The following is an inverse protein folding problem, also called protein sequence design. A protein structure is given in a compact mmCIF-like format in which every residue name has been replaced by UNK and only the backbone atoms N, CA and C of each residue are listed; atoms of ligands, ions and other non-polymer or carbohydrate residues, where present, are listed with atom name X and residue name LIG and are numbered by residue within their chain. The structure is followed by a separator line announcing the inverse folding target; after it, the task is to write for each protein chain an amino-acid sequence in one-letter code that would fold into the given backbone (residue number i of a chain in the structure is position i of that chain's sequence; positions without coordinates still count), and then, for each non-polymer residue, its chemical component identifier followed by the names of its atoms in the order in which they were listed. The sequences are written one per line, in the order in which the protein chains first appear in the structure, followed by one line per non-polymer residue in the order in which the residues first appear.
data_IF_205664375897
#
_entry.id   IF_205664375897
#
_cell.length_a   1.000
_cell.length_b   1.000
_cell.length_c   1.000
_cell.angle_alpha   90.00
_cell.angle_beta   90.00
_cell.angle_gamma   90.00
#
_symmetry.space_group_name_H-M   'P 1'
#
loop_
_entity.id
_entity.type
_entity.pdbx_description
1 polymer ?
#
# COMPACT_ATOMS: atom_id res chain seq x y z
N UNK A 1 -13.60 32.28 69.75
CA UNK A 1 -13.32 32.64 69.00
C UNK A 1 -13.03 31.34 68.21
N UNK A 2 -13.68 31.13 67.06
CA UNK A 2 -13.50 29.75 65.88
C UNK A 2 -12.57 30.07 65.01
N UNK A 3 -11.62 29.48 64.47
CA UNK A 3 -11.09 29.73 63.21
C UNK A 3 -11.28 28.25 62.48
N UNK A 4 -12.04 28.86 61.46
CA UNK A 4 -12.28 28.12 60.07
C UNK A 4 -11.23 28.15 59.35
N UNK A 5 -10.59 26.46 59.12
CA UNK A 5 -9.66 26.29 58.23
C UNK A 5 -10.45 26.10 56.68
N UNK A 6 -10.27 27.20 56.24
CA UNK A 6 -10.29 26.13 54.36
C UNK A 6 -9.44 25.76 53.84
N UNK A 7 -9.43 24.21 53.28
CA UNK A 7 -8.82 23.30 52.72
C UNK A 7 -8.52 23.31 51.69
N UNK A 8 -7.92 24.18 50.50
CA UNK A 8 -8.44 24.25 48.80
C UNK A 8 -7.67 22.90 48.33
N UNK A 9 -8.78 22.38 48.05
CA UNK A 9 -7.91 20.78 47.39
C UNK A 9 -7.67 21.08 45.92
N UNK A 10 -6.43 21.12 45.76
CA UNK A 10 -5.54 21.15 44.21
C UNK A 10 -5.78 20.00 43.20
N UNK A 11 -7.17 19.56 42.29
CA UNK A 11 -7.63 19.25 41.41
C UNK A 11 -6.57 19.39 40.33
N UNK A 12 -5.49 18.18 39.72
CA UNK A 12 -4.40 18.22 39.15
C UNK A 12 -5.46 17.15 37.99
N UNK A 13 -5.69 18.02 36.83
CA UNK A 13 -5.83 18.08 35.60
C UNK A 13 -4.90 16.99 35.17
N UNK A 14 -5.05 15.60 34.72
CA UNK A 14 -3.99 15.02 33.88
C UNK A 14 -4.29 15.71 32.57
N UNK A 15 -3.51 16.56 31.99
CA UNK A 15 -3.67 16.32 30.80
C UNK A 15 -2.72 15.22 29.61
N UNK A 16 -3.50 14.81 29.04
CA UNK A 16 -2.34 13.85 28.30
C UNK A 16 -2.03 15.20 27.05
N UNK A 17 -0.68 15.27 27.48
CA UNK A 17 -0.26 15.94 25.90
C UNK A 17 0.46 14.97 24.73
N UNK A 18 -0.57 15.07 23.79
CA UNK A 18 -0.10 14.36 22.74
C UNK A 18 1.44 15.07 22.15
N UNK A 19 2.50 14.05 22.72
CA UNK A 19 4.17 14.77 22.25
C UNK A 19 3.89 14.54 20.68
N UNK A 20 3.29 15.58 20.13
CA UNK A 20 4.41 15.26 18.64
C UNK A 20 5.82 15.26 18.48
N UNK A 21 5.94 14.27 18.14
CA UNK A 21 7.90 14.45 17.63
C UNK A 21 8.23 15.42 17.12
N UNK A 22 9.68 16.00 17.39
CA UNK A 22 10.28 16.72 17.37
C UNK A 22 10.57 16.85 15.78
N UNK A 23 10.44 17.93 15.00
CA UNK A 23 10.19 18.22 13.92
C UNK A 23 12.13 17.96 13.14
N UNK A 24 11.93 16.80 12.78
CA UNK A 24 12.86 16.61 11.98
C UNK A 24 13.60 15.13 12.39
N UNK A 25 12.54 14.07 13.33
CA UNK A 25 12.55 12.80 13.10
C UNK A 25 12.18 12.02 12.39
N UNK A 26 12.86 11.20 11.63
CA UNK A 26 12.04 10.29 10.40
C UNK A 26 11.22 9.38 11.10
N UNK A 27 10.05 8.93 10.76
CA UNK A 27 9.52 7.97 11.14
C UNK A 27 9.89 6.84 10.55
N UNK A 28 9.72 5.88 11.87
CA UNK A 28 10.21 5.22 12.04
C UNK A 28 9.65 3.22 11.53
N UNK A 29 8.10 3.79 11.16
CA UNK A 29 7.06 3.01 10.77
C UNK A 29 6.64 2.23 12.10
N UNK A 30 5.35 1.47 11.76
CA UNK A 30 4.44 0.38 12.65
C UNK A 30 5.75 -0.79 12.40
N UNK A 31 5.46 -1.55 13.72
CA UNK A 31 5.95 -2.84 13.25
C UNK A 31 5.37 -3.65 13.71
N UNK A 32 5.30 -5.06 13.23
CA UNK A 32 4.43 -6.08 13.18
C UNK A 32 3.20 -5.83 13.04
N UNK A 33 2.53 -6.97 12.22
CA UNK A 33 1.04 -7.18 11.98
C UNK A 33 -0.33 -6.91 13.09
N UNK A 34 -0.81 -6.40 12.55
CA UNK A 34 -2.04 -5.92 13.25
C UNK A 34 -2.68 -5.77 12.78
N UNK A 35 -4.36 -6.53 13.37
CA UNK A 35 -5.59 -6.19 12.20
C UNK A 35 -6.66 -5.58 13.22
N UNK A 36 -7.31 -4.85 12.74
CA UNK A 36 -8.76 -4.16 13.11
C UNK A 36 -9.72 -4.87 12.13
N UNK A 37 -11.02 -4.94 13.06
CA UNK A 37 -12.03 -5.15 12.57
C UNK A 37 -12.92 -3.99 11.90
N UNK A 38 -13.26 -4.61 10.43
CA UNK A 38 -14.29 -3.71 9.97
C UNK A 38 -15.41 -3.99 9.84
N UNK A 39 -16.65 -3.61 10.39
CA UNK A 39 -18.04 -3.62 10.26
C UNK A 39 -18.63 -3.64 9.05
N UNK A 40 -19.18 -5.04 8.58
CA UNK A 40 -19.93 -5.13 7.54
C UNK A 40 -20.94 -3.69 7.23
N UNK A 41 -21.05 -3.60 5.57
CA UNK A 41 -22.05 -2.73 5.13
C UNK A 41 -21.79 -1.73 3.97
N UNK A 42 -22.92 -1.27 3.32
CA UNK A 42 -23.13 -0.79 2.27
C UNK A 42 -22.68 -0.08 1.48
N UNK A 43 -21.82 0.36 0.07
CA UNK A 43 -21.27 1.58 -0.40
C UNK A 43 -21.80 1.79 -1.92
N UNK A 44 -21.35 2.52 -2.39
CA UNK A 44 -21.26 2.53 -3.45
C UNK A 44 -19.80 2.84 -3.90
N UNK A 45 -19.83 1.48 -4.37
CA UNK A 45 -17.85 1.11 -4.93
C UNK A 45 -18.16 1.75 -6.41
N UNK A 46 -16.62 2.07 -6.61
CA UNK A 46 -16.18 3.10 -7.81
C UNK A 46 -16.87 4.57 -8.23
N UNK A 47 -17.48 5.06 -6.62
CA UNK A 47 -18.13 6.08 -6.73
C UNK A 47 -17.00 7.34 -6.67
N UNK A 48 -17.10 8.33 -7.82
CA UNK A 48 -16.35 9.47 -8.50
C UNK A 48 -15.38 8.81 -9.58
N UNK A 49 -15.63 8.22 -10.62
CA UNK A 49 -14.92 7.57 -11.63
C UNK A 49 -14.26 8.71 -12.39
N UNK A 50 -12.88 8.60 -12.64
CA UNK A 50 -12.28 9.53 -13.35
C UNK A 50 -11.37 8.66 -14.43
N UNK A 51 -11.39 7.57 -14.59
CA UNK A 51 -10.90 6.17 -15.19
C UNK A 51 -11.43 5.19 -16.15
N UNK A 52 -11.69 5.15 -17.32
CA UNK A 52 -12.72 3.98 -17.53
C UNK A 52 -12.82 2.82 -16.79
N UNK A 53 -11.52 2.36 -16.40
CA UNK A 53 -11.77 0.89 -15.70
C UNK A 53 -12.18 1.10 -14.51
N UNK A 54 -12.51 2.24 -13.68
CA UNK A 54 -12.94 2.55 -12.16
C UNK A 54 -14.64 2.51 -12.49
N UNK A 55 -15.32 2.53 -13.38
CA UNK A 55 -17.03 2.69 -13.25
C UNK A 55 -17.39 1.10 -14.06
N UNK A 56 -18.66 1.07 -14.21
CA UNK A 56 -19.68 2.70 -13.87
C UNK A 56 -19.79 2.05 -12.34
N UNK A 57 -20.19 3.40 -11.48
CA UNK A 57 -20.29 2.89 -9.84
C UNK A 57 -21.54 1.93 -9.39
N UNK A 58 -21.67 1.09 -8.34
CA UNK A 58 -22.48 0.28 -7.73
C UNK A 58 -22.45 -0.16 -6.09
N UNK A 59 -23.91 -0.47 -5.95
CA UNK A 59 -24.15 -0.49 -4.76
C UNK A 59 -23.51 -1.61 -3.98
N UNK A 60 -22.49 -1.95 -3.64
CA UNK A 60 -22.00 -3.15 -2.80
C UNK A 60 -21.99 -3.19 -1.54
N UNK A 61 -22.52 -4.40 -0.93
CA UNK A 61 -22.26 -4.89 0.52
C UNK A 61 -21.53 -5.75 1.06
N UNK A 62 -20.57 -5.01 1.70
CA UNK A 62 -19.79 -6.17 2.46
C UNK A 62 -20.16 -6.45 3.73
N UNK A 63 -19.66 -7.64 3.73
CA UNK A 63 -19.76 -8.31 5.37
C UNK A 63 -18.90 -8.20 6.29
N UNK A 64 -18.56 -7.89 8.01
CA UNK A 64 -17.47 -7.72 8.56
C UNK A 64 -16.67 -8.51 8.11
N UNK A 65 -15.65 -8.01 8.49
CA UNK A 65 -14.42 -8.81 8.19
C UNK A 65 -12.78 -7.94 9.20
N UNK A 66 -11.92 -9.01 9.35
CA UNK A 66 -10.71 -8.32 10.03
C UNK A 66 -9.56 -7.93 8.73
N UNK A 67 -8.66 -6.67 8.78
CA UNK A 67 -8.05 -6.53 7.50
C UNK A 67 -6.75 -5.92 8.40
N UNK A 68 -5.29 -6.07 7.65
CA UNK A 68 -4.14 -5.47 8.47
C UNK A 68 -4.45 -4.08 8.64
N UNK A 69 -3.47 -3.46 9.29
CA UNK A 69 -3.73 -2.19 9.40
C UNK A 69 -2.81 -1.29 8.62
N UNK A 70 -1.66 -2.18 7.75
CA UNK A 70 -0.46 -1.77 6.74
C UNK A 70 -0.34 -2.65 6.01
N UNK A 71 0.03 -2.46 4.83
CA UNK A 71 0.20 -3.19 3.66
C UNK A 71 2.00 -4.29 4.87
N UNK A 72 1.83 -5.53 4.17
CA UNK A 72 3.08 -6.54 5.04
C UNK A 72 4.44 -5.94 4.63
N UNK A 73 5.21 -5.72 5.11
CA UNK A 73 6.26 -5.19 5.59
C UNK A 73 7.62 -5.74 5.19
N UNK A 74 8.36 -5.41 4.77
CA UNK A 74 10.01 -6.19 4.07
C UNK A 74 10.55 -7.52 5.72
N UNK A 75 10.47 -6.96 6.70
CA UNK A 75 10.32 -7.73 7.68
C UNK A 75 9.54 -8.99 7.85
N UNK A 76 8.20 -9.00 7.85
CA UNK A 76 7.57 -9.60 7.73
C UNK A 76 7.27 -10.53 6.85
N UNK A 77 7.66 -9.99 5.59
CA UNK A 77 7.95 -11.13 4.36
C UNK A 77 9.47 -11.57 4.60
N UNK A 78 10.25 -11.00 4.92
CA UNK A 78 11.60 -11.84 5.53
C UNK A 78 11.59 -12.77 5.90
N UNK A 79 10.55 -12.81 7.36
CA UNK A 79 10.59 -14.12 8.05
C UNK A 79 9.59 -14.90 7.75
N UNK A 80 8.53 -14.83 6.58
CA UNK A 80 8.11 -16.21 5.50
C UNK A 80 9.14 -16.65 4.54
N UNK A 81 10.09 -15.66 4.08
CA UNK A 81 10.87 -16.51 3.21
C UNK A 81 12.04 -17.15 4.12
N UNK A 82 11.94 -16.80 5.36
CA UNK A 82 13.10 -17.43 6.34
C UNK A 82 12.82 -18.77 6.77
N UNK A 83 11.11 -19.29 7.03
CA UNK A 83 10.60 -20.06 7.45
C UNK A 83 10.63 -21.05 6.50
N UNK A 84 10.28 -21.04 4.81
CA UNK A 84 9.78 -21.74 4.18
C UNK A 84 10.98 -21.80 2.81
N UNK A 85 11.85 -21.49 2.68
CA UNK A 85 12.67 -20.92 1.60
C UNK A 85 11.83 -20.30 0.46
N UNK A 86 11.04 -19.75 0.29
CA UNK A 86 9.96 -19.38 -0.75
C UNK A 86 11.16 -18.87 -1.68
N UNK A 87 11.00 -18.80 -2.74
CA UNK A 87 11.37 -17.25 -3.90
C UNK A 87 10.41 -17.26 -4.57
N UNK A 88 10.46 -15.98 -4.79
CA UNK A 88 9.39 -15.08 -5.20
C UNK A 88 9.90 -14.87 -7.10
N UNK A 89 8.48 -14.78 -7.86
CA UNK A 89 8.80 -15.01 -9.09
C UNK A 89 9.74 -14.30 -9.46
N UNK A 90 9.80 -13.10 -9.02
CA UNK A 90 11.24 -12.02 -9.92
C UNK A 90 12.43 -12.70 -9.30
N UNK A 91 12.27 -13.88 -8.82
CA UNK A 91 13.73 -14.65 -8.17
C UNK A 91 13.91 -16.35 -8.81
N UNK A 92 13.34 -16.20 -10.07
CA UNK A 92 13.16 -18.00 -10.53
C UNK A 92 13.19 -17.10 -12.33
N UNK A 93 13.47 -18.49 -12.48
CA UNK A 93 13.94 -18.66 -13.98
C UNK A 93 12.81 -17.65 -15.00
N UNK A 94 12.68 -16.93 -15.60
CA UNK A 94 11.94 -16.22 -16.18
C UNK A 94 11.65 -17.31 -17.43
N UNK A 95 10.11 -17.41 -18.18
CA UNK A 95 10.20 -18.15 -19.39
C UNK A 95 10.58 -17.83 -20.28
N UNK A 96 11.06 -19.12 -21.49
CA UNK A 96 11.95 -18.63 -22.59
C UNK A 96 11.05 -18.15 -23.54
N UNK A 97 10.83 -16.83 -23.63
CA UNK A 97 9.97 -16.41 -24.74
C UNK A 97 11.18 -16.31 -26.21
N UNK A 98 10.27 -16.31 -26.87
CA UNK A 98 10.72 -15.70 -28.39
C UNK A 98 10.68 -14.47 -28.52
N UNK A 99 12.38 -14.41 -28.85
CA UNK A 99 12.84 -12.63 -29.49
C UNK A 99 12.37 -11.90 -28.39
N UNK A 100 12.77 -12.38 -26.86
CA UNK A 100 12.44 -11.84 -25.68
C UNK A 100 13.88 -11.15 -25.67
N UNK A 101 14.13 -9.90 -25.32
CA UNK A 101 15.28 -8.88 -25.12
C UNK A 101 15.97 -9.95 -23.78
N UNK A 102 17.38 -10.08 -24.19
CA UNK A 102 18.20 -10.89 -23.17
C UNK A 102 18.26 -10.93 -21.63
N UNK A 103 18.05 -9.24 -21.13
CA UNK A 103 17.96 -8.97 -19.77
C UNK A 103 16.92 -9.86 -19.25
N UNK A 104 15.39 -9.58 -19.91
CA UNK A 104 14.30 -10.71 -19.52
C UNK A 104 14.80 -12.32 -19.67
N UNK A 105 15.39 -12.98 -20.13
CA UNK A 105 15.87 -14.09 -20.06
C UNK A 105 16.66 -14.70 -18.52
N UNK A 106 16.78 -13.61 -18.16
CA UNK A 106 17.55 -13.76 -16.35
C UNK A 106 16.29 -13.36 -15.37
N UNK A 107 16.38 -13.60 -14.32
CA UNK A 107 15.66 -13.50 -13.00
C UNK A 107 15.98 -12.19 -12.73
N UNK A 108 14.38 -11.38 -12.70
CA UNK A 108 14.59 -9.87 -12.35
C UNK A 108 13.20 -9.49 -12.39
N UNK A 109 12.71 -8.38 -12.80
CA UNK A 109 11.64 -7.20 -12.74
C UNK A 109 11.27 -6.23 -13.22
N UNK A 110 10.18 -5.80 -13.24
CA UNK A 110 10.54 -4.60 -13.91
C UNK A 110 10.29 -3.33 -12.59
N UNK A 111 10.96 -2.18 -13.07
CA UNK A 111 11.43 -0.62 -12.62
C UNK A 111 11.21 0.15 -12.86
N UNK A 112 10.29 1.23 -12.34
CA UNK A 112 10.08 2.36 -12.92
C UNK A 112 11.66 2.95 -13.22
N UNK A 113 11.30 3.66 -14.54
CA UNK A 113 11.93 4.43 -15.00
C UNK A 113 11.68 5.65 -15.81
N UNK A 114 12.20 6.77 -15.30
CA UNK A 114 12.05 8.28 -15.68
C UNK A 114 12.12 8.28 -17.18
N UNK A 115 12.10 8.17 -18.40
CA UNK A 115 11.75 8.59 -19.92
C UNK A 115 12.85 9.83 -20.61
N UNK A 116 14.48 9.21 -20.67
CA UNK A 116 14.82 10.59 -21.88
C UNK A 116 15.08 9.88 -22.81
N UNK A 117 15.82 10.89 -23.79
CA UNK A 117 15.80 10.73 -25.06
C UNK A 117 16.88 8.96 -25.31
N UNK A 118 17.70 9.08 -24.45
CA UNK A 118 18.31 7.39 -24.80
C UNK A 118 17.62 6.17 -24.35
N UNK A 119 16.17 6.22 -23.80
CA UNK A 119 15.70 5.59 -23.57
C UNK A 119 13.99 5.96 -22.56
N UNK A 120 13.10 5.82 -23.88
CA UNK A 120 11.89 5.93 -23.64
C UNK A 120 10.94 5.68 -23.16
N UNK A 121 11.66 4.06 -22.68
CA UNK A 121 10.61 3.19 -21.55
C UNK A 121 10.52 4.04 -20.61
N UNK A 122 9.67 3.65 -19.47
CA UNK A 122 8.59 3.53 -18.12
C UNK A 122 8.92 2.77 -17.57
N UNK A 123 9.41 1.71 -17.94
CA UNK A 123 9.71 0.39 -17.29
C UNK A 123 10.68 -0.38 -17.63
N UNK A 124 11.56 -0.83 -17.31
CA UNK A 124 12.96 -1.67 -17.42
C UNK A 124 12.69 -3.00 -16.73
N UNK A 125 12.97 -4.33 -17.47
CA UNK A 125 13.19 -4.99 -16.65
C UNK A 125 14.54 -4.93 -16.35
N UNK A 126 15.01 -5.25 -15.01
CA UNK A 126 16.12 -5.71 -14.26
C UNK A 126 16.19 -6.41 -13.89
N UNK A 127 17.73 -6.93 -14.33
CA UNK A 127 18.31 -8.38 -13.83
C UNK A 127 18.67 -8.56 -12.90
N UNK A 128 17.99 -9.00 -11.50
CA UNK A 128 18.45 -9.08 -10.20
C UNK A 128 17.41 -8.03 -9.20
N UNK A 129 16.25 -7.33 -9.77
CA UNK A 129 15.11 -6.92 -9.41
C UNK A 129 14.29 -7.64 -8.41
N UNK A 130 14.13 -7.81 -7.22
CA UNK A 130 13.32 -8.73 -6.85
C UNK A 130 13.13 -7.81 -5.21
N UNK A 131 12.27 -8.58 -3.91
CA UNK A 131 12.32 -7.83 -2.70
C UNK A 131 12.91 -7.72 -1.76
N UNK A 132 14.12 -7.94 -2.00
CA UNK A 132 15.59 -7.76 -1.56
C UNK A 132 16.21 -6.63 -2.14
N UNK A 133 16.13 -6.47 -3.51
CA UNK A 133 16.91 -5.67 -4.15
C UNK A 133 15.85 -5.02 -5.14
N UNK A 134 15.27 -3.68 -4.51
CA UNK A 134 13.65 -3.39 -5.40
C UNK A 134 13.68 -2.98 -6.22
N UNK A 135 15.53 -1.56 -6.35
CA UNK A 135 15.59 -1.38 -8.01
C UNK A 135 16.88 -2.65 -8.69
N UNK A 136 17.30 -3.17 -8.29
CA UNK A 136 18.25 -4.30 -8.43
C UNK A 136 19.73 -3.97 -7.97
N UNK A 137 20.32 -5.15 -8.26
CA UNK A 137 21.45 -5.45 -7.45
C UNK A 137 21.92 -4.56 -6.53
N UNK A 138 22.15 -3.12 -6.86
CA UNK A 138 22.64 -2.17 -5.97
C UNK A 138 21.93 -1.13 -5.28
N UNK A 139 20.14 -2.08 -4.99
CA UNK A 139 19.60 -1.10 -4.07
C UNK A 139 19.01 -2.40 -2.83
N UNK A 140 19.10 -1.61 -1.68
CA UNK A 140 19.18 -2.78 -0.53
C UNK A 140 18.36 -2.97 0.23
N UNK A 141 17.30 -3.45 1.05
CA UNK A 141 16.27 -3.31 2.18
C UNK A 141 16.91 -3.38 3.40
N UNK A 142 18.23 -3.57 3.56
CA UNK A 142 18.79 -3.21 5.28
C UNK A 142 18.72 -2.23 5.59
N UNK A 143 18.33 -2.23 6.84
CA UNK A 143 17.49 -0.87 7.62
C UNK A 143 16.20 -0.49 7.38
N UNK A 144 15.44 -0.88 6.27
CA UNK A 144 14.12 -0.74 5.57
C UNK A 144 12.88 -1.75 6.03
N UNK A 145 13.35 -2.12 7.49
CA UNK A 145 12.30 -3.50 7.63
C UNK A 145 11.28 -3.07 7.93
N UNK A 146 10.47 -1.73 8.08
CA UNK A 146 9.50 -1.08 8.13
C UNK A 146 8.64 -0.31 6.63
N UNK A 147 9.73 -0.96 6.05
CA UNK A 147 8.71 -0.34 4.68
C UNK A 147 8.14 -1.39 4.05
N UNK A 148 7.06 -1.41 3.27
CA UNK A 148 6.12 -2.01 2.87
C UNK A 148 6.95 -3.20 1.62
N UNK A 149 6.93 -4.50 1.85
CA UNK A 149 7.81 -4.96 0.69
C UNK A 149 6.92 -5.25 -0.68
N UNK A 150 8.11 -4.70 -1.83
CA UNK A 150 7.88 -4.85 -2.92
C UNK A 150 8.30 -5.91 -4.11
N UNK A 151 7.84 -5.48 -5.18
CA UNK A 151 8.39 -6.25 -6.37
C UNK A 151 8.00 -7.77 -6.04
N UNK A 152 6.58 -7.75 -5.41
CA UNK A 152 5.82 -8.77 -5.06
C UNK A 152 4.57 -9.05 -6.35
N UNK A 153 5.01 -10.41 -7.24
CA UNK A 153 3.80 -10.90 -7.84
C UNK A 153 2.56 -11.34 -7.24
N UNK A 154 1.03 -11.51 -8.11
CA UNK A 154 0.32 -12.08 -6.99
C UNK A 154 0.52 -13.12 -6.51
N UNK A 155 1.12 -14.54 -7.26
CA UNK A 155 1.26 -15.92 -6.81
C UNK A 155 2.27 -15.87 -5.20
N UNK A 156 3.04 -14.74 -5.27
CA UNK A 156 3.99 -14.40 -4.22
C UNK A 156 3.17 -13.95 -2.60
N UNK A 157 2.09 -13.22 -3.02
CA UNK A 157 1.05 -12.46 -1.87
C UNK A 157 0.53 -13.85 -1.72
N UNK A 158 -0.36 -14.60 -2.76
CA UNK A 158 -0.87 -15.91 -2.72
C UNK A 158 -0.22 -16.65 -1.36
N UNK A 159 0.91 -17.10 -1.68
CA UNK A 159 1.92 -17.80 -1.06
C UNK A 159 2.14 -16.95 0.74
N UNK A 160 2.06 -16.35 0.74
CA UNK A 160 2.43 -15.62 2.07
C UNK A 160 1.41 -15.55 3.09
N UNK A 161 0.11 -15.23 2.18
CA UNK A 161 -1.19 -15.55 2.25
C UNK A 161 -1.73 -16.54 3.33
N UNK A 162 -1.20 -17.38 2.21
CA UNK A 162 -1.55 -18.98 2.98
C UNK A 162 -1.05 -19.14 4.14
N UNK A 163 0.60 -19.02 4.39
CA UNK A 163 1.60 -19.50 4.94
C UNK A 163 0.93 -18.98 6.44
N UNK A 164 0.38 -17.76 6.31
CA UNK A 164 0.03 -16.65 7.51
C UNK A 164 -1.49 -17.30 8.27
N UNK A 165 -2.58 -17.86 7.25
CA UNK A 165 -4.22 -18.18 7.63
C UNK A 165 -4.36 -17.13 6.70
N UNK A 166 -4.47 -16.28 6.43
CA UNK A 166 -5.23 -15.51 5.62
C UNK A 166 -6.00 -15.68 4.07
N UNK A 167 -6.12 -14.15 3.87
CA UNK A 167 -5.82 -13.91 2.50
C UNK A 167 -6.13 -12.60 1.71
N UNK A 168 -5.99 -12.44 0.46
CA UNK A 168 -6.01 -11.18 -0.13
C UNK A 168 -7.25 -10.50 -0.14
N UNK A 169 -7.77 -9.51 0.21
CA UNK A 169 -9.18 -8.93 -0.10
C UNK A 169 -9.67 -8.88 -1.02
N UNK A 170 -11.10 -9.03 -1.26
CA UNK A 170 -11.33 -8.61 -2.89
C UNK A 170 -11.55 -7.37 -2.67
N UNK A 171 -11.86 -6.52 -4.05
CA UNK A 171 -11.78 -5.26 -4.35
C UNK A 171 -12.24 -4.42 -3.80
N UNK A 172 -13.90 -5.32 -3.38
CA UNK A 172 -15.35 -4.19 -2.10
C UNK A 172 -14.59 -4.33 -0.96
N UNK A 173 -13.77 -5.42 -0.52
CA UNK A 173 -13.47 -4.94 1.04
C UNK A 173 -12.46 -3.95 1.05
N UNK A 174 -11.38 -3.94 -0.03
CA UNK A 174 -10.55 -3.19 0.07
C UNK A 174 -11.08 -1.63 0.06
N UNK A 175 -11.63 -1.33 -0.94
CA UNK A 175 -12.25 -0.37 -1.21
C UNK A 175 -13.35 0.55 -0.19
N UNK A 176 -13.67 -0.26 0.45
CA UNK A 176 -15.11 -0.36 1.72
C UNK A 176 -14.16 0.31 2.53
N UNK A 177 -12.69 -0.68 3.05
CA UNK A 177 -12.09 -0.18 4.18
C UNK A 177 -11.25 1.21 3.84
N UNK A 178 -10.45 1.27 2.70
CA UNK A 178 -10.22 2.47 2.32
C UNK A 178 -10.83 3.47 2.69
N UNK A 179 -11.86 3.78 2.51
CA UNK A 179 -13.14 4.70 2.50
C UNK A 179 -13.05 5.16 4.40
N UNK A 180 -12.75 4.42 4.88
CA UNK A 180 -12.47 4.80 6.44
C UNK A 180 -14.09 5.26 6.83
N UNK A 181 -15.18 4.38 6.29
CA UNK A 181 -16.62 5.28 7.21
C UNK A 181 -17.11 6.41 6.21
N UNK A 182 -16.54 7.50 6.06
CA UNK A 182 -17.12 8.42 4.67
C UNK A 182 -17.18 7.92 3.74
N UNK A 183 -18.36 8.81 2.73
CA UNK A 183 -18.91 8.74 1.99
C UNK A 183 -18.17 9.34 0.66
N UNK A 184 -17.33 10.69 1.25
CA UNK A 184 -16.35 11.28 0.58
C UNK A 184 -15.67 11.77 0.70
N UNK A 185 -14.29 10.80 0.41
CA UNK A 185 -12.70 11.43 0.66
C UNK A 185 -12.30 12.39 0.24
N UNK A 186 -11.38 13.64 1.39
CA UNK A 186 -11.10 14.22 0.60
C UNK A 186 -9.86 14.05 0.08
N UNK A 187 -9.32 15.63 -0.72
CA UNK A 187 -7.81 15.31 -0.93
C UNK A 187 -7.45 15.04 0.14
N UNK A 188 -6.12 14.34 -0.09
CA UNK A 188 -4.56 13.59 0.83
C UNK A 188 -4.05 14.85 1.57
N UNK A 189 -4.24 15.98 2.09
CA UNK A 189 -4.18 17.10 2.05
C UNK A 189 -4.39 17.58 3.34
N UNK A 190 -3.83 18.76 4.29
CA UNK A 190 -4.33 18.71 5.48
C UNK A 190 -4.65 20.28 5.65
N UNK A 191 -5.66 21.46 6.18
CA UNK A 191 -5.75 22.30 6.23
C UNK A 191 -4.50 23.28 5.62
N UNK A 192 -3.27 23.21 5.80
CA UNK A 192 -2.61 23.92 5.26
C UNK A 192 -1.73 23.24 3.89
N UNK A 193 -2.22 22.09 3.32
CA UNK A 193 -1.75 21.79 2.12
C UNK A 193 -0.97 20.67 2.08
N UNK A 194 -0.51 20.27 3.47
CA UNK A 194 0.42 19.40 3.96
C UNK A 194 -0.35 17.94 3.27
N UNK A 195 0.82 17.02 2.85
CA UNK A 195 0.60 15.56 2.27
C UNK A 195 -0.32 15.00 3.54
N UNK A 196 -0.91 14.17 3.27
CA UNK A 196 -1.60 13.17 4.52
C UNK A 196 -1.38 12.09 4.04
N UNK A 197 -0.95 11.64 2.79
CA UNK A 197 -0.45 10.01 2.43
C UNK A 197 0.71 10.31 1.58
N UNK A 198 1.81 9.45 1.53
CA UNK A 198 2.57 9.13 0.00
C UNK A 198 2.87 9.14 -1.28
N UNK A 199 2.52 10.20 -2.21
CA UNK A 199 2.50 10.11 -3.45
C UNK A 199 2.97 11.36 -3.69
N UNK A 200 3.56 11.25 -5.36
CA UNK A 200 4.48 12.55 -5.79
C UNK A 200 3.34 13.86 -6.10
N UNK A 201 4.48 14.39 -4.96
CA UNK A 201 4.42 16.12 -5.17
C UNK A 201 5.08 16.52 -6.12
N UNK A 202 3.97 17.38 -7.15
CA UNK A 202 4.64 18.07 -8.49
C UNK A 202 4.52 18.02 -9.45
N UNK A 203 5.39 17.96 -10.28
CA UNK A 203 5.14 18.13 -11.64
C UNK A 203 5.78 16.65 -12.37
N UNK A 204 5.32 15.47 -12.40
CA UNK A 204 5.55 14.35 -12.64
C UNK A 204 5.79 14.32 -13.87
N UNK A 205 6.94 13.21 -14.82
CA UNK A 205 7.97 12.87 -13.59
C UNK A 205 9.42 14.14 -13.43
N UNK A 206 9.19 15.14 -13.98
CA UNK A 206 10.17 16.27 -13.81
C UNK A 206 10.63 16.42 -12.66
N UNK A 207 9.74 16.60 -11.60
CA UNK A 207 10.04 17.33 -10.22
C UNK A 207 9.66 17.00 -9.36
N UNK A 208 9.67 15.75 -8.48
CA UNK A 208 9.22 15.73 -7.41
C UNK A 208 9.46 17.01 -6.26
N UNK A 209 8.47 17.33 -5.49
CA UNK A 209 8.70 18.51 -4.18
C UNK A 209 9.01 17.71 -2.69
N UNK A 210 9.00 16.44 -2.78
CA UNK A 210 9.00 15.42 -1.70
C UNK A 210 8.44 16.07 -0.29
N UNK A 211 7.08 17.26 -0.37
CA UNK A 211 6.81 17.40 0.67
C UNK A 211 6.09 16.88 1.89
N UNK A 212 5.39 15.74 1.49
CA UNK A 212 5.62 14.00 2.38
C UNK A 212 7.07 13.82 3.00
N UNK A 213 7.84 13.99 2.73
CA UNK A 213 9.10 13.51 3.30
C UNK A 213 9.50 12.71 2.57
N UNK A 214 9.49 12.13 1.70
CA UNK A 214 9.80 10.83 0.93
C UNK A 214 10.25 10.71 -0.68
N UNK A 215 11.10 9.90 -0.95
CA UNK A 215 11.34 10.31 -2.68
C UNK A 215 10.72 9.32 -2.93
N UNK A 216 10.71 8.08 -2.10
CA UNK A 216 9.86 6.70 -3.12
C UNK A 216 9.16 5.79 -1.52
N UNK A 217 9.16 5.13 -1.20
CA UNK A 217 8.24 3.97 -0.23
C UNK A 217 8.57 4.83 0.80
N UNK A 218 7.96 5.11 1.76
CA UNK A 218 7.53 5.37 3.06
C UNK A 218 7.50 4.18 4.10
N UNK A 219 8.22 4.21 5.41
CA UNK A 219 7.85 3.08 6.18
C UNK A 219 6.23 3.08 6.59
N UNK A 220 5.48 1.72 7.08
CA UNK A 220 4.10 1.86 6.91
C UNK A 220 3.71 2.29 8.21
N UNK A 221 2.17 3.21 8.12
CA UNK A 221 2.00 3.82 9.17
C UNK A 221 2.47 5.22 9.50
N UNK A 222 3.06 5.82 8.68
CA UNK A 222 3.95 7.42 8.96
C UNK A 222 3.11 8.58 8.48
N UNK A 223 1.93 7.82 8.11
CA UNK A 223 1.05 8.97 8.19
C UNK A 223 -0.40 8.77 8.75
N UNK A 224 -1.52 9.66 9.03
CA UNK A 224 -2.33 9.06 9.83
C UNK A 224 -3.50 8.46 9.44
N UNK A 225 -4.20 7.24 10.28
CA UNK A 225 -4.68 6.31 9.85
C UNK A 225 -6.58 6.84 9.32
N UNK A 226 -6.98 5.85 8.35
CA UNK A 226 -8.45 6.28 8.25
C UNK A 226 -9.64 6.10 9.27
N UNK A 227 -10.74 6.42 9.13
CA UNK A 227 -11.79 6.35 10.42
C UNK A 227 -11.69 4.80 10.61
N UNK A 228 -11.44 3.82 9.97
CA UNK A 228 -11.24 2.38 10.49
C UNK A 228 -9.73 2.19 11.31
N UNK A 229 -9.01 3.01 11.37
CA UNK A 229 -7.60 2.51 12.14
C UNK A 229 -6.66 2.29 10.85
N UNK A 230 -6.64 2.37 9.75
CA UNK A 230 -5.91 1.94 9.06
C UNK A 230 -5.40 2.90 7.91
N UNK A 231 -3.72 2.25 7.77
CA UNK A 231 -2.68 3.50 7.23
C UNK A 231 -2.31 2.98 6.02
N UNK A 232 -1.94 4.04 5.50
CA UNK A 232 -1.39 4.11 3.88
C UNK A 232 -2.14 3.40 2.69
N UNK A 233 -3.87 3.64 3.09
CA UNK A 233 -4.71 3.42 2.03
C UNK A 233 -4.85 4.55 0.90
N UNK A 234 -3.77 4.98 0.77
CA UNK A 234 -3.73 5.67 0.05
C UNK A 234 -2.38 6.28 -0.30
N UNK A 235 -1.82 5.84 -1.99
CA UNK A 235 -0.26 5.99 -2.19
C UNK A 235 0.48 5.13 -1.58
N UNK A 236 2.04 5.17 -1.21
CA UNK A 236 3.05 4.34 -0.77
C UNK A 236 3.08 3.34 -1.70
N UNK A 237 2.06 2.06 -1.69
CA UNK A 237 2.45 0.93 -2.61
C UNK A 237 1.00 0.74 -3.21
N UNK A 238 1.06 0.50 -4.55
CA UNK A 238 -0.76 -0.56 -4.95
C UNK A 238 -0.23 -1.86 -4.34
N UNK A 239 -1.70 -2.22 -4.04
CA UNK A 239 -1.88 -3.50 -3.45
C UNK A 239 -2.92 -4.38 -4.11
N UNK A 240 -2.23 -5.64 -4.03
CA UNK A 240 -2.65 -6.82 -4.23
C UNK A 240 -4.60 -6.97 -4.41
N UNK A 241 -5.12 -7.52 -4.61
CA UNK A 241 -6.39 -8.05 -4.72
C UNK A 241 -7.15 -9.38 -5.07
N UNK A 242 -7.73 -9.83 -4.22
CA UNK A 242 -8.23 -11.27 -4.64
C UNK A 242 -8.85 -11.33 -6.50
N UNK A 243 -9.48 -10.13 -6.05
CA UNK A 243 -10.42 -9.51 -7.99
C UNK A 243 -9.58 -10.02 -9.08
N UNK A 244 -10.10 -11.16 -10.07
CA UNK A 244 -9.66 -10.96 -11.36
C UNK A 244 -10.00 -10.08 -12.15
N UNK A 245 -9.36 -9.58 -12.85
CA UNK A 245 -9.55 -8.74 -14.42
C UNK A 245 -9.59 -9.04 -15.97
N UNK A 246 -9.95 -8.01 -16.60
CA UNK A 246 -9.93 -8.30 -17.82
C UNK A 246 -9.27 -7.42 -18.47
N UNK A 247 -8.06 -7.23 -19.49
CA UNK A 247 -7.69 -6.63 -20.21
C UNK A 247 -7.23 -6.97 -21.50
N UNK A 248 -7.82 -6.19 -22.47
CA UNK A 248 -7.91 -7.10 -23.69
C UNK A 248 -6.82 -6.98 -24.26
N UNK A 249 -5.72 -6.36 -23.81
CA UNK A 249 -3.91 -6.41 -24.35
C UNK A 249 -3.60 -7.19 -24.07
N UNK A 250 -3.96 -7.77 -22.47
CA UNK A 250 -3.16 -8.62 -21.74
C UNK A 250 -2.62 -9.90 -22.35
N UNK A 251 -1.48 -10.45 -22.04
CA UNK A 251 -1.09 -11.84 -22.72
C UNK A 251 -1.20 -12.61 -21.32
N UNK A 252 -1.35 -12.21 -20.13
CA UNK A 252 -1.35 -13.22 -19.23
C UNK A 252 -2.23 -13.19 -17.76
N UNK A 253 -2.93 -13.65 -17.31
CA UNK A 253 -4.11 -13.44 -16.56
C UNK A 253 -3.76 -12.39 -15.49
N UNK A 254 -4.98 -11.16 -15.66
CA UNK A 254 -4.90 -9.79 -14.90
C UNK A 254 -5.57 -9.72 -13.27
N UNK A 255 -4.88 -9.42 -11.90
CA UNK A 255 -5.47 -8.60 -10.90
C UNK A 255 -5.58 -7.36 -10.80
N UNK A 256 -6.77 -7.21 -10.06
CA UNK A 256 -7.03 -5.82 -9.47
C UNK A 256 -6.25 -5.04 -8.63
N UNK A 257 -5.11 -4.31 -8.36
CA UNK A 257 -4.45 -3.40 -7.86
C UNK A 257 -5.07 -2.30 -7.21
N UNK A 258 -5.43 -1.86 -6.22
CA UNK A 258 -5.68 -0.76 -5.51
C UNK A 258 -4.98 0.70 -4.56
N UNK A 259 -4.90 1.13 -4.63
CA UNK A 259 -4.49 2.40 -3.30
C UNK A 259 -3.55 3.59 -3.98
N UNK A 260 -3.11 3.12 -5.27
CA UNK A 260 -1.96 3.77 -5.80
C UNK A 260 -0.64 3.66 -5.25
N UNK A 261 0.60 4.77 -5.59
CA UNK A 261 1.68 4.36 -5.05
C UNK A 261 2.38 5.85 -4.79
N UNK A 262 3.49 6.42 -4.45
CA UNK A 262 4.61 6.75 -4.43
C UNK A 262 4.81 7.60 -5.59
N UNK A 263 4.39 6.91 -6.85
CA UNK A 263 4.50 7.54 -7.82
C UNK A 263 3.26 8.11 -9.11
N UNK A 264 1.82 8.02 -7.89
CA UNK A 264 1.36 9.02 -8.56
C UNK A 264 1.10 10.36 -8.09
N UNK A 265 0.30 11.02 -8.94
CA UNK A 265 0.66 11.92 -9.06
C UNK A 265 -0.46 13.37 -9.44
N UNK A 266 -1.16 14.01 -8.69
CA UNK A 266 -2.58 14.32 -9.14
C UNK A 266 -2.51 15.27 -10.69
N UNK A 267 -1.29 15.57 -11.14
CA UNK A 267 -1.01 16.02 -12.68
C UNK A 267 -0.73 14.64 -13.74
N UNK A 268 -0.87 13.75 -13.39
CA UNK A 268 -0.79 12.79 -14.37
C UNK A 268 -0.84 11.44 -14.06
N UNK A 269 -1.12 10.64 -12.86
CA UNK A 269 -2.03 9.25 -12.30
C UNK A 269 -2.70 9.83 -11.10
N UNK A 270 -3.30 10.04 -10.93
CA UNK A 270 -4.50 10.51 -9.96
C UNK A 270 -5.08 9.44 -9.35
N UNK A 271 -4.50 8.15 -9.49
CA UNK A 271 -4.99 6.50 -9.29
C UNK A 271 -4.76 6.56 -7.41
N UNK A 272 -4.45 7.24 -6.56
CA UNK A 272 -4.31 7.05 -4.92
C UNK A 272 -5.86 7.40 -4.51
N UNK A 273 -7.07 7.68 -5.18
CA UNK A 273 -8.26 7.11 -4.46
C UNK A 273 -8.58 5.96 -4.54
N UNK A 274 -9.72 5.87 -3.56
CA UNK A 274 -10.29 4.27 -3.07
C UNK A 274 -10.90 3.81 -4.63
N UNK A 275 -11.56 4.48 -5.38
CA UNK A 275 -12.15 4.41 -6.38
C UNK A 275 -11.65 3.37 -7.03
N UNK A 276 -10.02 4.65 -7.66
CA UNK A 276 -9.05 3.67 -8.56
C UNK A 276 -8.86 2.55 -8.51
N UNK A 277 -8.49 1.58 -9.51
CA UNK A 277 -7.93 0.35 -10.13
C UNK A 277 -7.32 0.51 -11.19
N UNK A 278 -6.39 -0.40 -11.18
CA UNK A 278 -5.46 -0.89 -12.15
C UNK A 278 -5.20 -2.46 -12.48
N UNK A 279 -5.48 -2.94 -13.41
CA UNK A 279 -5.15 -4.21 -14.05
C UNK A 279 -3.02 -4.62 -14.35
N UNK A 280 -3.25 -5.11 -13.24
CA UNK A 280 -1.78 -5.82 -13.23
C UNK A 280 -1.77 -7.32 -13.54
N UNK A 281 -0.68 -8.06 -14.42
CA UNK A 281 -0.29 -9.24 -14.61
C UNK A 281 0.24 -9.84 -13.56
N UNK A 282 -0.69 -11.08 -13.15
CA UNK A 282 0.08 -11.65 -11.85
C UNK A 282 1.53 -12.08 -12.00
N UNK A 283 1.68 -12.31 -12.70
CA UNK A 283 3.03 -13.23 -12.67
C UNK A 283 4.45 -12.15 -12.35
N UNK A 284 3.83 -10.39 -12.59
CA UNK A 284 4.64 -9.55 -12.67
C UNK A 284 4.36 -8.44 -11.32
N UNK A 285 5.91 -8.32 -10.99
CA UNK A 285 5.64 -7.28 -9.57
C UNK A 285 6.67 -6.16 -10.26
N UNK A 286 6.24 -5.32 -9.54
CA UNK A 286 7.24 -4.08 -9.89
C UNK A 286 7.60 -3.27 -8.59
N UNK A 287 8.05 -2.35 -8.25
CA UNK A 287 9.01 -1.83 -7.29
C UNK A 287 7.76 -0.63 -6.67
N UNK A 288 7.00 -0.64 -6.60
CA UNK A 288 5.38 0.40 -6.05
C UNK A 288 4.45 -0.70 -5.64
N UNK A 289 4.27 -2.20 -6.20
CA UNK A 289 3.64 -3.05 -5.68
C UNK A 289 3.62 -4.11 -4.74
N UNK A 290 2.42 -3.95 -3.59
CA UNK A 290 2.80 -5.12 -2.17
C UNK A 290 1.15 -5.12 -2.28
N UNK A 291 1.37 -5.36 -1.18
CA UNK A 291 -0.03 -5.97 -0.51
C UNK A 291 -0.50 -5.95 0.85
N UNK A 292 -1.78 -6.12 1.45
CA UNK A 292 -1.81 -6.25 2.81
C UNK A 292 -3.13 -7.27 2.86
N UNK A 293 -3.55 -7.90 4.15
CA UNK A 293 -4.00 -9.09 4.01
C UNK A 293 -5.80 -9.19 4.87
N UNK A 294 -6.39 -9.47 4.52
CA UNK A 294 -8.02 -10.15 5.15
C UNK A 294 -8.12 -11.45 6.06
N UNK A 295 -8.67 -11.67 7.17
CA UNK A 295 -8.91 -12.67 7.87
C UNK A 295 -10.67 -12.41 8.03
N UNK A 296 -11.13 -13.01 6.63
CA UNK A 296 -12.58 -13.47 6.80
C UNK A 296 -13.27 -14.75 7.99
N UNK A 297 -12.37 -15.84 8.08
CA UNK A 297 -12.51 -17.18 8.78
C UNK A 297 -12.59 -16.51 10.45
N UNK A 298 -12.08 -15.59 11.34
CA UNK A 298 -11.97 -15.22 12.55
C UNK A 298 -13.04 -14.45 12.57
N UNK A 299 -14.05 -14.65 13.82
CA UNK A 299 -15.14 -14.16 14.22
C UNK A 299 -15.04 -12.72 14.30
N UNK A 300 -16.10 -12.09 14.39
CA UNK A 300 -16.16 -10.41 14.98
C UNK A 300 -16.35 -10.60 16.29
N UNK A 301 -15.67 -9.17 17.07
CA UNK A 301 -16.19 -9.01 17.94
C UNK A 301 -17.15 -9.00 18.73
N UNK A 302 -17.51 -9.45 19.77
CA UNK A 302 -18.51 -10.13 20.32
C UNK A 302 -19.53 -8.54 20.42
N UNK A 303 -20.57 -8.28 20.15
CA UNK A 303 -21.42 -7.35 20.39
C UNK A 303 -21.74 -6.92 21.73
#
# INVERSE_FOLDING_TARGET
MQRFGFALGLMLLSGCSDASAPPGAMCTGLSGSKMVWVSGGSFVMGDGPQYDEEGPPQTVTVQGFWIDTHEVTNAEFAAFVKATGYKTMAERDPPKLPNAPPEMLVPGSAVFNIPSDADPRWWRWVPGAQWRHPSGLKESIVGRDNEPVVQIAYQDAEAYAQWVGKELPSEAQWEYAARGGVAALPEPVDANGRPQANYYQGAFPVKNLNTDGYVGRAPVGCFKPNGFGLYDMIGNVWEWTSASGARADASEAVNIIKGGSYLCAANYCARYRPAARQFQERGLGTDHIGFRLVDTKKAGPAS
#
